data_IF_222203869603
#
_entry.id   IF_222203869603
#
_cell.length_a   1.000
_cell.length_b   1.000
_cell.length_c   1.000
_cell.angle_alpha   90.00
_cell.angle_beta   90.00
_cell.angle_gamma   90.00
#
_symmetry.space_group_name_H-M   'P 1'
#
loop_
_entity.id
_entity.type
_entity.pdbx_description
1 polymer ?
#
# COMPACT_ATOMS: atom_id res chain seq x y z
N UNK A 1 11.91 -2.42 -1.00
CA UNK A 1 10.75 -3.09 -0.99
C UNK A 1 10.27 -3.87 -2.16
N UNK A 2 10.37 -3.19 -3.29
CA UNK A 2 9.65 -4.32 -4.54
C UNK A 2 10.43 -5.84 -4.90
N UNK A 3 12.04 -5.58 -5.00
CA UNK A 3 12.33 -6.62 -4.97
C UNK A 3 11.70 -7.92 -3.91
N UNK A 4 12.26 -7.48 -2.62
CA UNK A 4 11.91 -8.18 -1.23
C UNK A 4 10.36 -8.53 -1.55
N UNK A 5 9.80 -8.33 -1.68
CA UNK A 5 8.05 -8.55 -1.72
C UNK A 5 8.15 -9.72 -3.11
N UNK A 6 8.66 -9.11 -4.45
CA UNK A 6 8.41 -10.28 -5.57
C UNK A 6 9.67 -11.92 -4.55
N UNK A 7 10.26 -11.65 -4.09
CA UNK A 7 11.15 -12.82 -3.78
C UNK A 7 9.92 -13.71 -2.55
N UNK A 8 9.42 -12.59 -1.73
CA UNK A 8 8.17 -13.35 -0.53
C UNK A 8 7.38 -14.10 -1.78
N UNK A 9 6.80 -13.05 -2.84
CA UNK A 9 5.75 -13.87 -3.47
C UNK A 9 6.01 -15.63 -4.19
N UNK A 10 7.48 -14.99 -4.30
CA UNK A 10 8.52 -16.34 -5.45
C UNK A 10 8.45 -17.71 -3.75
N UNK A 11 8.79 -16.86 -3.01
CA UNK A 11 8.68 -18.05 -1.83
C UNK A 11 7.33 -18.59 -1.73
N UNK A 12 6.40 -17.69 -1.32
CA UNK A 12 5.51 -18.32 -0.74
C UNK A 12 4.52 -19.56 -1.90
N UNK A 13 4.90 -19.41 -3.35
CA UNK A 13 4.87 -20.50 -3.98
C UNK A 13 5.76 -21.72 -4.60
N UNK A 14 6.47 -21.68 -3.86
CA UNK A 14 7.88 -22.21 -3.91
C UNK A 14 8.71 -22.53 -5.44
N UNK A 15 8.79 -21.07 -5.67
CA UNK A 15 10.26 -21.03 -6.68
C UNK A 15 11.33 -20.23 -5.66
N UNK A 16 12.07 -20.55 -6.68
CA UNK A 16 13.76 -20.11 -5.87
C UNK A 16 13.66 -18.55 -5.81
N UNK A 17 14.70 -18.12 -4.37
CA UNK A 17 14.56 -16.88 -4.03
C UNK A 17 16.25 -15.89 -4.25
N UNK A 18 17.10 -16.89 -5.20
CA UNK A 18 18.14 -16.75 -5.23
C UNK A 18 18.74 -15.51 -6.18
N UNK A 19 18.29 -15.19 -7.10
CA UNK A 19 18.02 -14.08 -8.43
C UNK A 19 17.07 -13.89 -8.96
N UNK A 20 16.65 -12.76 -9.46
CA UNK A 20 15.82 -11.84 -10.12
C UNK A 20 15.44 -12.92 -11.76
N UNK A 21 16.84 -13.65 -12.32
CA UNK A 21 16.61 -14.61 -13.62
C UNK A 21 15.57 -15.77 -12.80
N UNK A 22 16.23 -16.35 -11.84
CA UNK A 22 15.71 -17.60 -11.37
C UNK A 22 14.41 -17.59 -11.10
N UNK A 23 13.70 -16.38 -10.71
CA UNK A 23 12.90 -15.90 -9.92
C UNK A 23 11.39 -15.65 -11.32
N UNK A 24 11.88 -15.04 -12.07
CA UNK A 24 11.04 -15.16 -13.36
C UNK A 24 10.63 -16.24 -13.94
N UNK A 25 12.00 -17.06 -14.07
CA UNK A 25 11.59 -18.20 -15.05
C UNK A 25 10.72 -19.11 -14.21
N UNK A 26 11.43 -19.60 -12.60
CA UNK A 26 10.27 -20.09 -12.57
C UNK A 26 8.68 -19.68 -12.12
N UNK A 27 8.25 -18.34 -11.98
CA UNK A 27 6.93 -17.37 -11.78
C UNK A 27 6.01 -17.67 -13.53
N UNK A 28 6.95 -17.87 -14.43
CA UNK A 28 6.85 -18.30 -15.50
C UNK A 28 5.84 -19.69 -16.03
N UNK A 29 6.12 -20.74 -14.98
CA UNK A 29 5.79 -22.13 -15.04
C UNK A 29 4.41 -22.18 -14.26
N UNK A 30 4.22 -21.32 -13.45
CA UNK A 30 3.17 -20.95 -12.47
C UNK A 30 1.74 -20.88 -12.63
N UNK A 31 0.56 -21.70 -12.86
CA UNK A 31 -0.61 -21.03 -13.07
C UNK A 31 -0.67 -19.87 -12.54
N UNK A 32 -1.44 -18.92 -13.28
CA UNK A 32 -1.82 -17.42 -13.10
C UNK A 32 -2.65 -17.08 -11.69
N UNK A 33 -3.48 -18.20 -11.31
CA UNK A 33 -4.51 -18.31 -10.38
C UNK A 33 -3.67 -18.44 -8.92
N UNK A 34 -2.00 -18.79 -9.05
CA UNK A 34 -1.47 -19.38 -7.84
C UNK A 34 -0.52 -17.96 -7.75
N UNK A 35 -0.37 -17.39 -8.98
CA UNK A 35 0.61 -16.21 -8.50
C UNK A 35 -0.76 -15.45 -7.93
N UNK A 36 -1.78 -14.87 -7.99
CA UNK A 36 -2.95 -13.72 -7.84
C UNK A 36 -2.94 -14.55 -6.42
N UNK A 37 -3.59 -15.71 -6.31
CA UNK A 37 -3.86 -16.35 -5.07
C UNK A 37 -3.14 -16.05 -3.80
N UNK A 38 -1.63 -15.78 -4.51
CA UNK A 38 -0.86 -15.44 -3.04
C UNK A 38 -0.54 -13.83 -2.92
N UNK A 39 -1.32 -13.16 -3.57
CA UNK A 39 -1.51 -11.73 -3.24
C UNK A 39 -2.35 -11.43 -2.03
N UNK A 40 -3.00 -12.25 -1.49
CA UNK A 40 -3.53 -11.95 0.02
C UNK A 40 -2.50 -12.37 0.85
N UNK A 41 -1.60 -12.82 0.96
CA UNK A 41 -0.80 -12.70 2.45
C UNK A 41 0.46 -11.67 2.21
N UNK A 42 -0.38 -10.15 1.22
CA UNK A 42 0.33 -9.20 1.52
C UNK A 42 -0.46 -7.81 1.57
N UNK A 43 -1.56 -8.67 2.20
CA UNK A 43 -2.72 -7.53 2.94
C UNK A 43 -2.94 -7.93 4.33
N UNK A 44 -2.17 -7.01 5.24
CA UNK A 44 -2.06 -6.86 6.77
C UNK A 44 -3.55 -6.90 7.44
N UNK A 45 -4.49 -5.86 6.80
CA UNK A 45 -5.37 -5.90 7.37
C UNK A 45 -6.73 -5.45 6.50
N UNK A 46 -7.29 -6.83 6.26
CA UNK A 46 -8.74 -6.81 5.56
C UNK A 46 -8.09 -6.44 4.07
N UNK A 47 -8.37 -5.68 3.33
CA UNK A 47 -7.75 -5.47 1.96
C UNK A 47 -6.43 -4.14 2.03
N UNK A 48 -5.94 -4.32 2.98
CA UNK A 48 -4.57 -3.05 2.82
C UNK A 48 -3.65 -3.60 3.33
N UNK A 49 -2.53 -3.06 2.55
CA UNK A 49 -2.76 -1.78 1.56
C UNK A 49 -3.67 -2.40 0.25
N UNK A 50 -4.45 -1.77 -0.37
CA UNK A 50 -5.19 -2.04 -1.31
C UNK A 50 -4.49 -1.87 -2.99
N UNK A 51 -3.32 -1.88 -2.74
CA UNK A 51 -2.36 -1.86 -3.90
C UNK A 51 -0.96 -2.85 -3.23
N UNK A 52 -0.77 -3.91 -2.90
CA UNK A 52 0.45 -4.53 -2.38
C UNK A 52 1.36 -4.46 -3.35
N UNK A 53 1.06 -4.45 -4.92
CA UNK A 53 1.79 -4.35 -6.05
C UNK A 53 1.42 -3.21 -6.87
N UNK A 54 2.53 -2.14 -6.81
CA UNK A 54 2.46 -1.25 -7.51
C UNK A 54 3.06 -0.72 -8.57
N UNK A 55 3.31 0.54 -9.06
CA UNK A 55 4.17 0.96 -10.03
C UNK A 55 5.55 1.45 -9.50
N UNK A 56 6.42 0.87 -9.67
CA UNK A 56 8.10 1.10 -9.31
C UNK A 56 8.88 2.09 -10.90
N UNK A 57 9.71 3.12 -9.79
CA UNK A 57 10.50 3.65 -11.23
C UNK A 57 11.60 2.78 -11.90
N UNK A 58 11.75 2.68 -13.37
CA UNK A 58 12.02 2.03 -13.78
C UNK A 58 13.16 2.29 -14.92
N UNK A 59 13.63 3.56 -14.52
CA UNK A 59 14.85 4.08 -15.81
C UNK A 59 16.10 3.66 -15.26
N UNK A 60 16.55 2.83 -14.28
CA UNK A 60 17.63 2.09 -13.92
C UNK A 60 18.13 0.74 -14.68
N UNK A 61 16.37 -0.17 -14.67
CA UNK A 61 17.00 -1.35 -15.76
C UNK A 61 16.17 -1.65 -16.86
N UNK A 62 15.14 -0.55 -17.39
CA UNK A 62 14.56 -0.73 -18.38
C UNK A 62 15.11 -0.19 -19.68
N UNK A 63 14.62 -1.06 -21.07
CA UNK A 63 15.04 -0.62 -21.85
C UNK A 63 14.37 0.39 -22.60
N UNK A 64 13.00 0.68 -22.34
CA UNK A 64 11.77 1.69 -22.19
C UNK A 64 10.87 1.84 -21.35
N UNK A 65 11.85 2.50 -20.28
CA UNK A 65 10.99 3.01 -19.42
C UNK A 65 10.02 3.43 -19.37
N UNK A 66 8.46 3.17 -18.27
CA UNK A 66 7.70 3.54 -18.26
C UNK A 66 7.48 5.11 -17.00
N UNK A 67 7.92 4.58 -15.92
CA UNK A 67 8.23 5.51 -14.93
C UNK A 67 10.24 5.92 -14.97
N UNK A 68 10.34 6.41 -15.31
CA UNK A 68 11.80 6.59 -15.88
C UNK A 68 12.28 7.16 -14.15
N UNK A 69 12.27 8.00 -13.65
CA UNK A 69 12.42 8.63 -12.27
C UNK A 69 11.46 9.03 -11.61
N UNK A 70 11.58 9.22 -10.51
CA UNK A 70 10.18 10.28 -9.45
C UNK A 70 9.23 10.75 -9.70
N UNK A 71 7.91 10.74 -9.91
CA UNK A 71 6.85 11.52 -10.53
C UNK A 71 7.30 13.48 -10.18
N UNK A 72 7.19 13.03 -8.47
CA UNK A 72 7.54 14.37 -8.40
C UNK A 72 8.66 15.12 -9.13
N UNK A 73 9.52 14.27 -9.04
CA UNK A 73 11.39 15.02 -9.82
C UNK A 73 10.67 15.55 -11.39
N UNK A 74 9.86 14.12 -11.99
CA UNK A 74 9.53 14.70 -13.43
C UNK A 74 8.38 16.06 -13.67
N UNK A 75 7.97 16.03 -12.81
CA UNK A 75 6.95 17.26 -12.41
C UNK A 75 7.66 18.56 -12.59
N UNK A 76 8.64 18.85 -11.46
CA UNK A 76 9.33 19.22 -11.31
C UNK A 76 10.70 19.98 -12.21
N UNK A 77 11.02 18.87 -13.22
CA UNK A 77 12.03 19.01 -14.17
C UNK A 77 11.37 19.43 -15.57
N UNK A 78 10.19 19.30 -15.34
CA UNK A 78 8.94 19.74 -16.68
C UNK A 78 9.31 18.38 -17.82
N UNK A 79 9.70 17.49 -17.16
CA UNK A 79 9.84 16.27 -17.92
C UNK A 79 8.48 15.66 -18.15
N UNK A 80 7.70 16.22 -18.25
CA UNK A 80 5.64 15.36 -18.04
C UNK A 80 5.17 15.96 -19.35
N UNK A 81 4.21 15.32 -19.91
CA UNK A 81 3.52 16.16 -21.47
C UNK A 81 2.69 17.80 -20.95
N UNK A 82 3.10 18.88 -20.89
CA UNK A 82 2.70 20.06 -21.26
C UNK A 82 1.27 19.72 -21.95
N UNK A 83 -0.21 19.28 -21.16
CA UNK A 83 -1.17 19.52 -21.84
C UNK A 83 -2.58 19.94 -20.27
N UNK A 84 -3.45 20.50 -20.82
CA UNK A 84 -4.71 20.29 -20.50
C UNK A 84 -5.08 19.70 -19.28
N UNK A 85 -4.88 19.89 -17.92
CA UNK A 85 -5.48 18.72 -17.50
C UNK A 85 -6.31 19.40 -16.07
N UNK A 86 -7.43 18.32 -15.55
CA UNK A 86 -8.51 18.31 -14.72
C UNK A 86 -8.07 17.59 -13.74
N UNK A 87 -8.27 17.91 -12.55
CA UNK A 87 -8.50 16.91 -11.25
C UNK A 87 -9.57 17.28 -10.56
N UNK A 88 -10.63 16.69 -10.30
CA UNK A 88 -11.33 16.52 -8.97
C UNK A 88 -11.31 15.51 -7.92
N UNK A 89 -12.14 15.27 -6.78
CA UNK A 89 -12.21 14.62 -5.83
C UNK A 89 -13.53 14.84 -5.52
N UNK A 90 -14.02 13.96 -4.69
CA UNK A 90 -15.09 13.94 -3.81
C UNK A 90 -15.25 14.47 -2.12
N UNK A 91 -16.15 14.68 -1.51
CA UNK A 91 -16.03 15.37 0.11
C UNK A 91 -15.63 13.73 0.97
N UNK A 92 -15.90 12.68 0.51
CA UNK A 92 -16.44 11.62 1.00
C UNK A 92 -15.48 10.31 0.54
N UNK A 93 -14.25 10.41 0.06
CA UNK A 93 -13.41 9.13 -1.08
C UNK A 93 -12.83 8.54 0.29
N UNK A 94 -12.70 8.72 1.74
CA UNK A 94 -12.34 7.82 2.81
C UNK A 94 -13.03 6.99 2.66
N UNK A 95 -14.61 7.17 2.81
CA UNK A 95 -15.26 6.03 2.46
C UNK A 95 -15.04 5.00 2.22
N UNK A 96 -14.31 4.85 0.87
CA UNK A 96 -13.29 3.66 0.63
C UNK A 96 -11.71 3.53 1.31
N UNK A 97 -11.37 2.60 2.09
CA UNK A 97 -11.47 1.69 2.34
C UNK A 97 -12.43 1.69 3.75
N UNK A 98 -12.99 3.19 4.17
CA UNK A 98 -12.92 3.24 5.88
C UNK A 98 -14.41 2.67 5.92
N UNK A 99 -15.11 2.24 5.16
CA UNK A 99 -16.64 1.59 5.25
C UNK A 99 -16.42 -0.19 6.04
N UNK A 100 -15.22 -0.57 5.24
CA UNK A 100 -14.99 -2.16 5.57
C UNK A 100 -14.65 -2.17 7.03
N UNK A 101 -13.89 -1.23 7.75
CA UNK A 101 -14.02 -0.76 9.46
C UNK A 101 -15.09 -0.55 9.60
N UNK A 102 -16.23 0.17 9.11
CA UNK A 102 -16.88 0.46 9.80
C UNK A 102 -18.23 -0.30 10.09
N UNK A 103 -18.76 -1.10 8.99
CA UNK A 103 -19.34 -1.90 9.00
C UNK A 103 -18.80 -3.62 9.85
N UNK A 104 -18.10 -3.33 10.50
CA UNK A 104 -17.89 -4.80 11.75
C UNK A 104 -16.78 -3.90 12.85
N UNK A 105 -18.05 -3.57 13.99
CA UNK A 105 -17.18 -3.35 15.33
C UNK A 105 -15.87 -3.61 15.71
N UNK A 106 -15.80 -5.39 15.84
CA UNK A 106 -14.16 -5.77 16.19
C UNK A 106 -13.10 -5.16 15.12
N UNK A 107 -13.39 -4.31 14.04
CA UNK A 107 -12.41 -3.99 12.97
C UNK A 107 -12.23 -2.40 13.54
N UNK A 108 -13.20 -2.42 14.12
CA UNK A 108 -12.74 -0.54 14.69
C UNK A 108 -12.01 -0.63 16.16
N UNK A 109 -12.12 -1.32 16.93
CA UNK A 109 -11.74 -2.28 17.90
C UNK A 109 -10.55 -2.30 17.82
N UNK A 110 -9.94 -2.77 16.87
CA UNK A 110 -8.58 -4.18 16.38
C UNK A 110 -8.14 -2.63 15.74
N UNK A 111 -8.35 -1.24 14.99
CA UNK A 111 -7.91 -0.14 14.90
C UNK A 111 -7.51 0.56 16.06
N UNK A 112 -8.57 0.80 17.07
CA UNK A 112 -8.00 1.52 18.46
C UNK A 112 -7.06 0.95 19.19
N UNK A 113 -6.85 -0.17 18.84
CA UNK A 113 -5.70 -0.81 20.12
C UNK A 113 -5.03 -1.44 19.38
N UNK A 114 -4.97 -1.72 18.11
CA UNK A 114 -3.86 -1.79 17.32
C UNK A 114 -2.90 -1.11 16.43
N UNK A 115 -3.22 0.60 16.81
CA UNK A 115 -3.42 1.53 16.28
C UNK A 115 -2.13 1.85 14.75
N UNK A 116 -1.04 1.36 16.14
CA UNK A 116 0.62 1.60 15.41
C UNK A 116 0.74 0.21 14.88
N UNK A 117 0.31 -0.86 14.51
CA UNK A 117 0.50 -1.83 14.16
C UNK A 117 -0.71 -1.61 12.71
N UNK A 118 -1.88 -1.38 12.58
CA UNK A 118 -2.57 -1.54 11.63
C UNK A 118 -2.56 -0.39 10.47
N UNK A 119 -2.42 1.12 11.32
CA UNK A 119 -2.52 2.43 10.45
C UNK A 119 -1.28 2.58 8.92
N UNK A 120 -0.11 2.19 9.53
CA UNK A 120 0.76 2.21 8.69
C UNK A 120 0.10 1.42 7.39
N UNK A 121 -0.44 0.49 7.32
CA UNK A 121 -0.82 -0.15 6.31
C UNK A 121 -2.22 0.05 5.60
N UNK A 122 -3.09 0.97 6.35
CA UNK A 122 -4.05 1.54 5.52
C UNK A 122 -3.90 2.83 5.75
N UNK A 123 -2.83 3.66 6.05
CA UNK A 123 -2.50 5.16 5.27
C UNK A 123 -1.39 4.77 4.37
N UNK A 124 -0.69 3.77 3.68
CA UNK A 124 0.24 3.52 2.79
C UNK A 124 1.51 3.95 3.24
N UNK A 125 1.89 4.15 4.25
CA UNK A 125 3.03 4.27 4.72
C UNK A 125 4.01 3.67 5.32
N UNK A 126 3.73 2.00 5.67
CA UNK A 126 4.52 1.41 6.31
C UNK A 126 5.59 1.53 5.67
N UNK A 127 5.95 1.45 4.03
CA UNK A 127 7.39 1.38 3.28
C UNK A 127 7.91 2.63 2.48
N UNK A 128 7.20 3.65 3.63
CA UNK A 128 7.67 5.16 2.91
C UNK A 128 8.16 5.78 3.91
N UNK A 129 7.63 5.86 5.31
CA UNK A 129 8.57 6.00 6.51
C UNK A 129 9.46 5.28 7.36
N UNK A 130 10.53 5.40 7.61
CA UNK A 130 11.53 4.98 8.49
C UNK A 130 11.19 3.64 9.52
N UNK A 131 11.37 3.01 9.76
CA UNK A 131 10.68 2.07 10.71
C UNK A 131 10.83 2.83 12.38
N UNK A 132 11.87 3.50 12.33
CA UNK A 132 12.26 4.23 13.91
C UNK A 132 10.79 5.13 14.15
N UNK A 133 10.06 5.88 12.93
CA UNK A 133 9.93 6.69 12.86
C UNK A 133 8.07 6.06 12.87
N UNK A 134 8.17 5.17 12.76
CA UNK A 134 6.74 4.89 12.44
C UNK A 134 5.73 5.25 13.46
N UNK A 135 5.93 4.81 14.84
CA UNK A 135 4.91 4.97 15.46
C UNK A 135 4.70 6.34 15.85
N UNK A 136 5.71 7.36 15.70
CA UNK A 136 5.62 8.59 15.84
C UNK A 136 4.27 9.03 15.11
N UNK A 137 4.35 8.84 13.76
CA UNK A 137 3.92 9.22 12.85
C UNK A 137 2.04 8.93 12.57
N UNK A 138 2.61 7.52 13.49
CA UNK A 138 0.74 6.73 13.67
C UNK A 138 -0.20 7.93 15.00
N UNK A 139 0.83 7.99 15.61
CA UNK A 139 0.35 9.13 16.86
C UNK A 139 -0.12 10.31 16.43
N UNK A 140 0.89 11.03 15.79
CA UNK A 140 0.47 12.33 15.23
C UNK A 140 -0.63 12.62 14.22
N UNK A 141 -0.97 11.38 13.89
CA UNK A 141 -2.14 10.83 13.03
C UNK A 141 -3.28 11.11 13.76
N UNK A 142 -3.20 10.39 14.71
CA UNK A 142 -4.31 9.62 15.69
C UNK A 142 -4.66 11.04 16.63
N UNK A 143 -3.37 12.47 17.13
CA UNK A 143 -3.61 12.96 17.77
C UNK A 143 -4.60 14.39 17.10
N UNK A 144 -3.83 14.64 16.02
CA UNK A 144 -4.50 15.43 14.81
C UNK A 144 -5.81 15.22 14.70
N UNK A 145 -6.47 14.16 14.72
CA UNK A 145 -7.76 13.49 13.99
C UNK A 145 -8.75 13.12 14.57
N UNK A 146 -8.52 12.28 15.60
CA UNK A 146 -8.99 11.87 16.82
C UNK A 146 -9.20 12.36 18.09
N UNK A 147 -7.88 13.31 18.75
CA UNK A 147 -8.22 14.42 19.81
C UNK A 147 -8.26 13.25 21.01
N UNK A 148 -7.80 12.44 21.29
CA UNK A 148 -8.16 11.28 22.20
C UNK A 148 -9.10 10.41 22.29
N UNK A 149 -10.53 10.68 20.99
CA UNK A 149 -11.28 10.03 20.98
C UNK A 149 -11.10 8.29 20.55
N UNK A 150 -11.96 7.12 20.97
CA UNK A 150 -11.48 6.33 20.55
C UNK A 150 -12.39 6.26 19.29
N UNK A 151 -11.74 5.40 18.31
CA UNK A 151 -11.86 4.43 17.04
C UNK A 151 -13.32 3.92 17.06
N UNK A 152 -13.24 3.28 17.74
CA UNK A 152 -14.46 2.22 18.29
C UNK A 152 -15.59 3.01 18.55
N UNK A 153 -15.73 4.02 18.68
CA UNK A 153 -17.17 5.16 19.18
C UNK A 153 -17.92 5.09 17.35
N UNK A 154 -18.55 4.67 17.10
CA UNK A 154 -19.66 5.17 16.59
C UNK A 154 -20.43 5.97 16.38
N UNK A 155 -20.33 6.85 15.65
CA UNK A 155 -21.34 8.30 15.90
C UNK A 155 -22.38 7.97 14.91
N UNK A 156 -23.52 7.55 15.99
CA UNK A 156 -24.80 8.06 14.94
C UNK A 156 -24.99 8.40 13.26
N UNK A 157 -25.20 7.63 12.46
CA UNK A 157 -25.62 7.99 11.36
C UNK A 157 -26.99 8.74 11.68
N UNK A 158 -26.99 9.81 11.56
CA UNK A 158 -28.62 10.71 11.34
C UNK A 158 -29.16 10.43 9.92
#
# INVERSE_FOLDING_TARGET
HSKQKTARLADLIGCPTGSSREIVQCLKTKPAAEIVGAVKFFLNFLYNPFSPFGIVVDGYWSKNPVLPDHPYKLLLEGKVQDLPWLISHTTAEGLYPAFDFYSNDQHLIDIDTKWNEIIPFVLHYNESVEPRLKDDVSRQIREHYLRGKSTSLKIPII
#
